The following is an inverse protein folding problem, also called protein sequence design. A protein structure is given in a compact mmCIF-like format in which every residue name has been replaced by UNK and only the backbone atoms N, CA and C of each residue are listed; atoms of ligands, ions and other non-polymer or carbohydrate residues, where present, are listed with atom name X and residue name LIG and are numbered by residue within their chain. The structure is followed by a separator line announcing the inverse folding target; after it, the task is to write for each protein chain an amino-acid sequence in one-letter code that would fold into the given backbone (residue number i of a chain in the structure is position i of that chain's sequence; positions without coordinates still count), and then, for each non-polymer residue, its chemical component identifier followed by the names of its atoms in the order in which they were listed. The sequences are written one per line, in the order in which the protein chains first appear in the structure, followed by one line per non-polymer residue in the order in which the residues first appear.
data_IF_618138272996
#
_entry.id   IF_618138272996
#
_cell.length_a   1.000
_cell.length_b   1.000
_cell.length_c   1.000
_cell.angle_alpha   90.00
_cell.angle_beta   90.00
_cell.angle_gamma   90.00
#
_symmetry.space_group_name_H-M   'P 1'
#
loop_
_entity.id
_entity.type
_entity.pdbx_description
1 polymer ?
#
# COMPACT_ATOMS: atom_id res chain seq x y z
N UNK A 1 -1.09 -18.77 -19.41
CA UNK A 1 -0.04 -18.09 -18.42
C UNK A 1 -0.49 -16.51 -18.64
N UNK A 2 -1.07 -15.88 -19.55
CA UNK A 2 -1.15 -14.48 -19.48
C UNK A 2 -2.49 -14.12 -19.24
N UNK A 3 -3.31 -15.08 -19.52
CA UNK A 3 -4.74 -15.23 -18.87
C UNK A 3 -5.14 -15.71 -17.83
N UNK A 4 -4.19 -16.75 -17.44
CA UNK A 4 -4.13 -16.80 -15.93
C UNK A 4 -3.92 -15.61 -15.15
N UNK A 5 -2.51 -15.30 -15.66
CA UNK A 5 -2.16 -13.91 -14.60
C UNK A 5 -3.62 -12.90 -14.30
N UNK A 6 -4.47 -12.52 -15.45
CA UNK A 6 -5.48 -11.42 -15.86
C UNK A 6 -6.53 -12.00 -14.46
N UNK A 7 -6.55 -12.81 -14.77
CA UNK A 7 -7.88 -13.64 -14.02
C UNK A 7 -7.37 -13.67 -12.63
N UNK A 8 -6.49 -14.09 -11.81
CA UNK A 8 -5.87 -14.22 -10.62
C UNK A 8 -6.08 -12.56 -9.95
N UNK A 9 -5.56 -11.90 -10.96
CA UNK A 9 -5.86 -10.22 -10.49
C UNK A 9 -6.98 -9.83 -10.70
N UNK A 10 -7.66 -10.35 -11.05
CA UNK A 10 -9.34 -10.24 -11.07
C UNK A 10 -10.03 -10.73 -9.87
N UNK A 11 -9.31 -11.94 -9.85
CA UNK A 11 -10.06 -12.63 -8.28
C UNK A 11 -9.39 -11.80 -6.99
N UNK A 12 -8.36 -10.99 -7.25
CA UNK A 12 -7.94 -10.36 -5.73
C UNK A 12 -8.33 -9.17 -6.33
N UNK A 13 -9.70 -8.86 -6.47
CA UNK A 13 -10.06 -7.81 -6.45
C UNK A 13 -9.04 -6.50 -6.90
N UNK A 14 -8.71 -6.34 -7.61
CA UNK A 14 -7.56 -5.40 -9.00
C UNK A 14 -8.66 -4.51 -10.18
N UNK A 15 -8.58 -3.83 -10.25
CA UNK A 15 -9.58 -3.34 -11.05
C UNK A 15 -9.63 -3.61 -12.69
N UNK A 16 -10.44 -4.06 -13.20
CA UNK A 16 -10.71 -4.84 -14.12
C UNK A 16 -10.13 -3.57 -15.52
N UNK A 17 -10.10 -2.24 -15.09
CA UNK A 17 -9.17 -1.06 -16.27
C UNK A 17 -8.05 -1.22 -16.41
N UNK A 18 -7.29 -1.61 -15.04
CA UNK A 18 -6.07 -1.63 -14.84
C UNK A 18 -5.13 -3.02 -15.52
N UNK A 19 -6.38 -3.98 -15.20
CA UNK A 19 -5.98 -5.04 -15.71
C UNK A 19 -6.19 -5.62 -17.12
N UNK A 20 -6.74 -4.67 -17.88
CA UNK A 20 -6.81 -4.52 -19.33
C UNK A 20 -5.91 -4.05 -20.00
N UNK A 21 -5.72 -2.57 -18.85
CA UNK A 21 -4.08 -1.71 -19.94
C UNK A 21 -2.89 -2.59 -19.65
N UNK A 22 -2.54 -3.66 -18.08
CA UNK A 22 -1.31 -4.42 -18.14
C UNK A 22 -1.38 -5.42 -19.07
N UNK A 23 -2.04 -6.27 -19.66
CA UNK A 23 -3.02 -7.32 -20.84
C UNK A 23 -2.40 -6.59 -22.04
N UNK A 24 -3.00 -5.18 -22.26
CA UNK A 24 -2.31 -4.45 -24.01
C UNK A 24 -0.87 -4.29 -24.06
N UNK A 25 -0.54 -3.79 -22.30
CA UNK A 25 0.74 -3.36 -22.45
C UNK A 25 2.09 -4.43 -22.84
N UNK A 26 1.56 -5.61 -21.82
CA UNK A 26 2.45 -7.55 -21.94
C UNK A 26 2.34 -7.63 -23.67
N UNK A 27 1.00 -7.09 -24.49
CA UNK A 27 1.33 -7.84 -25.31
C UNK A 27 1.70 -7.18 -26.76
N UNK A 28 1.73 -5.73 -26.44
CA UNK A 28 2.93 -4.65 -27.59
C UNK A 28 4.00 -4.98 -27.22
N UNK A 29 4.41 -5.39 -26.02
CA UNK A 29 5.63 -6.20 -25.99
C UNK A 29 6.21 -7.32 -26.45
N UNK A 30 5.35 -8.07 -26.46
CA UNK A 30 6.06 -9.21 -26.88
C UNK A 30 5.63 -9.49 -28.64
N UNK A 31 6.31 -8.79 -29.42
CA UNK A 31 6.11 -9.50 -30.47
C UNK A 31 6.41 -10.72 -31.18
N UNK A 32 5.92 -10.96 -32.02
CA UNK A 32 6.01 -12.58 -32.10
C UNK A 32 6.39 -13.50 -33.43
N UNK A 33 6.73 -12.12 -33.84
CA UNK A 33 7.49 -12.66 -35.25
C UNK A 33 9.52 -12.49 -34.99
N UNK A 34 9.72 -12.08 -34.69
CA UNK A 34 11.10 -11.39 -33.44
C UNK A 34 11.71 -12.80 -32.52
N UNK A 35 11.09 -13.43 -32.18
CA UNK A 35 10.70 -14.57 -31.15
C UNK A 35 11.50 -15.95 -31.75
N UNK A 36 12.03 -16.27 -32.98
CA UNK A 36 12.34 -17.34 -33.34
C UNK A 36 13.81 -17.83 -33.17
N UNK A 37 14.64 -17.26 -32.14
CA UNK A 37 15.69 -17.26 -31.40
C UNK A 37 15.81 -17.91 -29.71
N UNK A 38 14.96 -19.27 -29.96
CA UNK A 38 15.44 -20.14 -29.10
C UNK A 38 15.55 -19.52 -27.45
N UNK A 39 15.35 -18.54 -26.99
CA UNK A 39 15.54 -18.45 -25.80
C UNK A 39 14.28 -18.16 -25.12
N UNK A 40 13.33 -18.76 -24.07
CA UNK A 40 13.02 -19.16 -23.51
C UNK A 40 11.39 -17.99 -22.71
N UNK A 41 10.71 -17.85 -23.86
CA UNK A 41 9.97 -17.27 -23.82
C UNK A 41 8.95 -17.53 -23.02
N UNK A 42 9.06 -18.24 -22.03
CA UNK A 42 8.30 -18.11 -20.33
C UNK A 42 8.96 -17.18 -19.60
N UNK A 43 10.27 -17.19 -19.34
CA UNK A 43 11.36 -15.82 -18.82
C UNK A 43 10.55 -14.48 -19.47
N UNK A 44 10.57 -14.94 -20.71
CA UNK A 44 10.23 -13.20 -21.11
C UNK A 44 9.12 -12.65 -21.09
N UNK A 45 8.23 -13.36 -21.25
CA UNK A 45 6.47 -12.97 -20.61
C UNK A 45 6.50 -12.76 -18.96
N UNK A 46 7.36 -13.59 -18.15
CA UNK A 46 7.35 -13.17 -16.50
C UNK A 46 7.87 -12.06 -15.93
N UNK A 47 9.09 -11.76 -16.74
CA UNK A 47 9.84 -10.32 -17.27
C UNK A 47 9.11 -9.15 -17.50
N UNK A 48 8.05 -8.93 -18.69
CA UNK A 48 7.50 -8.35 -19.05
C UNK A 48 6.48 -8.03 -18.15
N UNK A 49 5.27 -9.30 -17.53
CA UNK A 49 4.48 -9.10 -16.66
C UNK A 49 4.87 -8.07 -15.14
N UNK A 50 6.03 -8.71 -15.15
CA UNK A 50 6.95 -8.43 -13.68
C UNK A 50 7.05 -6.97 -13.56
N UNK A 51 7.32 -6.49 -15.04
CA UNK A 51 7.56 -5.02 -15.41
C UNK A 51 6.39 -3.88 -14.83
N UNK A 52 5.40 -4.73 -16.00
CA UNK A 52 4.01 -4.05 -16.09
C UNK A 52 3.55 -3.69 -14.50
N UNK A 53 3.71 -4.31 -13.61
CA UNK A 53 3.40 -4.65 -12.64
C UNK A 53 3.85 -3.47 -11.46
N UNK A 54 5.39 -3.73 -11.55
CA UNK A 54 6.03 -2.28 -11.26
C UNK A 54 5.45 -1.17 -11.49
N UNK A 55 5.32 -1.15 -12.29
CA UNK A 55 4.94 0.23 -13.12
C UNK A 55 3.52 0.61 -12.47
N UNK A 56 2.46 -0.35 -12.39
CA UNK A 56 1.45 0.02 -11.87
C UNK A 56 1.24 0.39 -10.08
N UNK A 57 2.54 -0.21 -9.50
CA UNK A 57 2.41 -0.16 -8.25
C UNK A 57 3.52 0.85 -8.02
N UNK A 58 4.21 1.89 -8.58
CA UNK A 58 4.88 2.72 -8.68
C UNK A 58 3.92 4.02 -8.84
N UNK A 59 3.61 4.92 -8.00
CA UNK A 59 3.26 6.36 -7.86
C UNK A 59 4.02 7.38 -8.38
N UNK A 60 5.31 7.31 -8.38
CA UNK A 60 6.27 8.28 -8.70
C UNK A 60 6.30 9.53 -8.10
N UNK A 61 6.37 9.18 -6.91
CA UNK A 61 6.41 9.75 -5.86
C UNK A 61 7.10 9.30 -4.75
N UNK A 62 8.42 10.47 -4.21
CA UNK A 62 8.86 9.94 -2.71
C UNK A 62 7.67 10.15 -1.56
N UNK A 63 7.89 8.66 -0.52
CA UNK A 63 7.44 8.89 0.70
C UNK A 63 7.40 10.18 1.38
N UNK A 64 6.55 10.97 2.29
CA UNK A 64 6.72 11.92 2.92
C UNK A 64 7.39 10.99 4.06
N UNK A 65 8.38 12.22 4.67
CA UNK A 65 9.24 12.01 5.45
C UNK A 65 9.15 12.86 6.75
N UNK A 66 9.18 12.74 7.94
CA UNK A 66 9.12 13.59 8.68
C UNK A 66 10.30 14.83 9.27
N UNK A 67 10.13 15.33 9.58
CA UNK A 67 11.53 16.79 10.38
C UNK A 67 11.72 16.51 11.71
N UNK A 68 12.89 16.25 11.41
CA UNK A 68 13.49 16.19 13.04
C UNK A 68 13.71 17.75 13.89
N UNK A 69 13.19 17.76 15.21
CA UNK A 69 13.60 19.24 15.88
C UNK A 69 12.07 19.85 15.47
N UNK A 70 11.12 19.61 14.38
CA UNK A 70 9.71 20.10 13.71
C UNK A 70 8.69 19.80 14.61
N UNK A 71 7.58 20.23 14.94
CA UNK A 71 5.97 19.63 14.54
C UNK A 71 5.65 18.66 13.42
N UNK A 72 5.55 17.73 13.19
CA UNK A 72 5.08 16.31 12.14
C UNK A 72 3.86 16.06 12.38
N UNK A 73 2.64 16.68 12.12
CA UNK A 73 1.35 16.36 12.28
C UNK A 73 0.68 15.38 11.13
N UNK A 74 0.43 13.92 11.28
CA UNK A 74 0.05 13.20 10.48
C UNK A 74 -1.55 12.89 10.49
N UNK A 75 -2.76 13.03 9.84
CA UNK A 75 -3.94 12.91 9.69
C UNK A 75 -4.00 11.43 8.67
N UNK A 76 -4.87 10.66 9.63
CA UNK A 76 -5.23 9.52 8.48
C UNK A 76 -6.68 9.41 7.99
N UNK A 77 -6.92 9.04 7.36
CA UNK A 77 -8.40 9.43 6.13
C UNK A 77 -8.57 7.98 5.06
N UNK A 78 -9.72 7.51 5.32
CA UNK A 78 -9.80 6.61 4.27
C UNK A 78 -11.41 5.95 4.68
N UNK A 79 -11.72 5.03 4.05
CA UNK A 79 -12.93 4.23 4.05
C UNK A 79 -13.36 3.84 5.68
N UNK A 80 -14.63 3.16 6.17
CA UNK A 80 -14.97 2.89 7.20
C UNK A 80 -14.16 1.71 7.19
N UNK A 81 -13.28 0.71 8.27
CA UNK A 81 -13.18 -0.29 8.31
C UNK A 81 -11.67 -0.68 7.65
N UNK A 82 -11.18 0.28 7.32
CA UNK A 82 -9.69 0.29 6.45
C UNK A 82 -8.45 -0.22 7.44
N UNK A 83 -8.82 0.36 8.79
CA UNK A 83 -7.94 0.07 9.67
C UNK A 83 -7.33 1.02 9.79
N UNK A 84 -7.57 2.44 9.95
CA UNK A 84 -7.63 3.26 10.45
C UNK A 84 -6.56 3.51 12.06
N UNK A 85 -7.22 3.22 12.77
CA UNK A 85 -6.73 3.26 14.14
C UNK A 85 -5.95 2.63 14.53
N UNK A 86 -5.80 1.29 13.78
CA UNK A 86 -4.59 -0.21 13.95
C UNK A 86 -3.50 0.68 13.24
N UNK A 87 -3.46 1.07 12.09
CA UNK A 87 -2.24 1.74 11.29
C UNK A 87 -1.51 2.86 12.02
N UNK A 88 -2.71 3.85 13.01
CA UNK A 88 -1.68 5.39 13.12
C UNK A 88 -1.05 4.82 14.43
N UNK A 89 -1.73 3.44 15.31
CA UNK A 89 -0.99 2.92 15.95
C UNK A 89 0.75 2.55 15.72
N UNK A 90 0.38 1.49 14.67
CA UNK A 90 1.82 0.78 14.02
C UNK A 90 2.61 2.39 13.98
N UNK A 91 1.99 3.18 13.02
CA UNK A 91 3.34 4.41 12.68
C UNK A 91 3.48 5.06 13.82
N UNK A 92 2.84 4.78 14.83
CA UNK A 92 3.40 6.09 15.95
C UNK A 92 4.45 4.72 16.52
N UNK A 93 4.12 3.40 16.35
CA UNK A 93 5.05 2.79 17.58
C UNK A 93 7.06 2.50 16.44
N UNK A 94 6.31 2.99 15.31
CA UNK A 94 7.37 2.43 14.36
C UNK A 94 8.42 3.51 14.37
N UNK A 95 7.61 5.15 14.18
CA UNK A 95 9.10 6.27 15.04
C UNK A 95 8.84 6.40 16.46
N UNK A 96 8.70 5.76 16.91
CA UNK A 96 8.76 5.91 18.27
C UNK A 96 10.14 4.80 18.58
N UNK A 97 10.54 3.95 18.08
CA UNK A 97 11.08 2.60 17.61
C UNK A 97 13.01 3.51 17.02
N UNK A 98 12.61 4.46 16.27
CA UNK A 98 13.59 5.13 15.74
C UNK A 98 13.87 6.69 16.22
N UNK A 99 13.62 6.55 17.71
CA UNK A 99 13.60 7.92 18.99
C UNK A 99 13.11 9.26 18.34
N UNK A 100 11.57 8.77 17.81
CA UNK A 100 10.96 10.15 17.61
C UNK A 100 9.78 10.45 18.89
N UNK A 101 9.67 11.37 19.68
CA UNK A 101 8.33 11.78 20.32
C UNK A 101 7.05 11.55 19.20
N UNK A 102 6.43 10.84 19.57
CA UNK A 102 5.17 10.28 18.94
C UNK A 102 3.92 10.65 19.98
N UNK A 103 2.92 11.23 19.70
CA UNK A 103 1.80 10.86 20.36
C UNK A 103 0.48 10.82 19.27
N UNK A 104 -0.73 10.26 19.81
CA UNK A 104 -1.69 9.64 18.94
C UNK A 104 -2.85 10.48 19.49
N UNK A 105 -3.56 11.14 18.79
CA UNK A 105 -4.88 11.82 18.97
C UNK A 105 -6.19 11.05 18.14
N UNK A 106 -7.39 10.90 19.02
CA UNK A 106 -8.77 10.21 18.81
C UNK A 106 -9.54 11.81 18.00
N UNK A 107 -9.44 11.25 16.67
CA UNK A 107 -11.02 12.70 16.38
C UNK A 107 -11.88 11.97 15.65
N UNK A 108 -12.00 10.22 16.11
CA UNK A 108 -13.58 9.67 15.88
C UNK A 108 -14.10 9.76 16.83
N UNK A 109 -15.49 10.78 16.58
CA UNK A 109 -16.36 10.99 17.65
C UNK A 109 -17.31 10.49 17.44
N UNK A 110 -17.83 9.29 16.28
CA UNK A 110 -18.90 9.35 15.87
C UNK A 110 -18.93 7.65 16.20
N UNK A 111 -17.91 6.69 15.78
CA UNK A 111 -18.13 5.01 16.37
C UNK A 111 -17.60 4.89 17.60
N UNK A 112 -18.87 4.04 18.03
CA UNK A 112 -18.59 3.34 19.47
C UNK A 112 -17.47 2.88 19.94
N UNK A 113 -16.80 3.06 21.42
CA UNK A 113 -15.65 2.65 21.20
C UNK A 113 -14.08 2.99 20.33
N UNK A 114 -14.56 3.68 19.57
CA UNK A 114 -13.27 4.50 18.70
C UNK A 114 -12.26 4.69 19.66
N UNK A 115 -12.39 5.41 20.51
CA UNK A 115 -11.88 6.37 22.09
C UNK A 115 -11.06 5.71 22.62
N UNK A 116 -11.79 4.41 23.15
CA UNK A 116 -11.07 3.00 23.84
C UNK A 116 -10.34 2.01 23.29
N UNK A 117 -10.49 2.06 22.08
CA UNK A 117 -9.31 1.01 20.86
C UNK A 117 -8.30 1.88 20.98
N UNK A 118 -8.19 2.81 20.45
CA UNK A 118 -7.19 3.30 20.24
C UNK A 118 -5.88 3.84 21.54
N UNK A 119 -7.03 3.83 23.00
CA UNK A 119 -6.74 4.29 24.04
C UNK A 119 -5.91 2.82 24.73
N UNK A 120 -6.72 1.41 23.96
CA UNK A 120 -5.90 0.62 24.74
C UNK A 120 -4.78 -0.07 23.64
N UNK A 121 -4.50 0.53 22.22
CA UNK A 121 -3.60 0.26 21.32
C UNK A 121 -1.98 1.23 21.72
N UNK A 122 -2.30 2.46 22.01
CA UNK A 122 -1.69 3.13 22.46
C UNK A 122 -1.02 3.23 23.54
N UNK A 123 -1.69 2.66 24.71
CA UNK A 123 -1.10 1.75 26.15
C UNK A 123 -0.19 0.71 26.06
N UNK A 124 -0.76 -0.48 25.15
CA UNK A 124 0.12 -1.26 24.42
C UNK A 124 0.90 -1.07 24.14
N UNK A 125 1.12 0.41 23.53
CA UNK A 125 2.35 0.46 22.83
C UNK A 125 3.32 1.15 23.37
N UNK A 126 2.81 1.77 24.62
CA UNK A 126 3.31 2.79 25.28
C UNK A 126 3.53 4.68 24.97
N UNK A 127 2.64 4.44 23.78
CA UNK A 127 2.17 6.19 22.77
C UNK A 127 1.75 6.96 23.67
N UNK A 128 1.59 7.80 24.48
CA UNK A 128 0.86 9.09 24.10
C UNK A 128 -0.53 9.16 23.85
N UNK A 129 -1.74 9.27 24.59
CA UNK A 129 -2.93 9.58 23.51
C UNK A 129 -3.56 10.74 24.38
N UNK A 130 -4.41 11.16 22.83
CA UNK A 130 -5.33 12.55 23.65
C UNK A 130 -6.59 12.30 22.96
N UNK A 131 -7.91 12.77 23.25
CA UNK A 131 -8.82 12.09 22.94
C UNK A 131 -9.97 12.03 23.67
N UNK A 132 -11.51 12.32 23.16
CA UNK A 132 -12.64 11.69 23.97
C UNK A 132 -13.77 11.13 23.43
#
# INVERSE_FOLDING_TARGET
MLKEICAALLEADVNIRLVKKLRENVRAVIDFDEMAGGLNKRRMIQSAVFKELVKLVDPGVKAHQPAKGKHNIIMFVGLQGSGKTTTCTKLAYHYLKKNWKTCLVCADTFRAGAYDQLKQNATKARIPFYGR
#
